data_IF_605318632691
#
_entry.id   IF_605318632691
#
_cell.length_a   1.000
_cell.length_b   1.000
_cell.length_c   1.000
_cell.angle_alpha   90.00
_cell.angle_beta   90.00
_cell.angle_gamma   90.00
#
_symmetry.space_group_name_H-M   'P 1'
#
loop_
_entity.id
_entity.type
_entity.pdbx_description
1 polymer ?
#
# COMPACT_ATOMS: atom_id res chain seq x y z
N UNK A 1 4.92 -3.35 -3.77
CA UNK A 1 4.64 -3.35 -2.56
C UNK A 1 6.25 -2.49 -2.74
N UNK A 2 6.82 -2.18 -1.28
CA UNK A 2 8.05 -1.99 -1.08
C UNK A 2 8.51 -2.94 -0.36
N UNK A 3 10.16 -3.64 -0.62
CA UNK A 3 10.59 -4.40 -0.45
C UNK A 3 10.92 -4.79 0.81
N UNK A 4 11.01 -5.34 2.29
CA UNK A 4 11.12 -5.11 3.26
C UNK A 4 12.92 -4.40 3.44
N UNK A 5 13.57 -5.46 2.75
CA UNK A 5 14.99 -4.78 2.74
C UNK A 5 15.59 -5.17 1.69
N UNK A 6 16.37 -4.50 0.75
CA UNK A 6 17.08 -4.68 -0.45
C UNK A 6 18.60 -5.78 -0.58
N UNK A 7 18.67 -6.14 0.27
CA UNK A 7 20.17 -7.19 0.56
C UNK A 7 19.06 -8.87 1.05
N UNK A 8 18.06 -8.88 0.86
CA UNK A 8 16.46 -10.15 1.44
C UNK A 8 16.63 -11.04 0.09
N UNK A 9 15.89 -11.76 -0.16
CA UNK A 9 15.42 -12.39 -0.92
C UNK A 9 15.01 -11.70 -2.44
N UNK A 10 14.51 -10.37 -2.22
CA UNK A 10 13.90 -9.65 -3.42
C UNK A 10 12.13 -10.09 -3.51
N UNK A 11 11.67 -11.03 -2.27
CA UNK A 11 10.26 -11.23 -2.58
C UNK A 11 9.88 -10.90 -1.58
N UNK A 12 9.91 -10.47 -0.39
CA UNK A 12 9.43 -10.29 0.85
C UNK A 12 8.99 -8.75 0.95
N UNK A 13 8.11 -8.65 0.93
CA UNK A 13 7.32 -6.83 0.74
C UNK A 13 6.73 -6.74 1.78
N UNK A 14 6.79 -5.69 2.60
CA UNK A 14 6.34 -5.56 3.57
C UNK A 14 4.94 -4.04 3.49
N UNK A 15 4.14 -4.48 4.40
CA UNK A 15 3.10 -3.58 4.34
C UNK A 15 2.90 -2.09 4.86
N UNK A 16 3.63 -2.21 6.53
CA UNK A 16 3.66 -0.15 6.37
C UNK A 16 4.97 0.25 6.03
N UNK A 17 5.98 -0.63 5.42
CA UNK A 17 7.27 0.55 4.86
C UNK A 17 6.08 0.68 3.29
N UNK A 18 5.28 -0.02 2.52
CA UNK A 18 4.46 0.68 1.41
C UNK A 18 3.88 1.79 1.61
N UNK A 19 3.22 1.43 3.03
CA UNK A 19 2.44 2.64 3.36
C UNK A 19 3.37 4.26 3.63
N UNK A 20 4.19 3.50 4.01
CA UNK A 20 5.82 4.67 4.09
C UNK A 20 6.22 5.53 2.35
N UNK A 21 6.34 4.05 1.61
CA UNK A 21 6.56 4.35 0.42
C UNK A 21 5.39 4.87 -0.16
N UNK A 22 4.37 5.07 -0.20
CA UNK A 22 3.16 5.73 -0.88
C UNK A 22 3.03 7.22 -0.56
N UNK A 23 3.10 7.49 1.06
CA UNK A 23 3.80 8.78 1.03
C UNK A 23 5.12 9.48 0.44
N UNK A 24 6.36 8.55 -0.08
CA UNK A 24 7.17 9.30 -0.67
C UNK A 24 6.48 9.55 -1.79
N UNK A 25 5.73 8.57 -2.39
CA UNK A 25 5.62 8.96 -4.12
C UNK A 25 4.39 10.19 -4.12
N UNK A 26 4.02 10.76 -2.62
CA UNK A 26 3.26 12.33 -3.09
C UNK A 26 4.54 13.23 -3.17
N UNK A 27 5.44 12.70 -2.18
CA UNK A 27 6.62 13.56 -2.64
C UNK A 27 7.45 13.53 -4.04
N UNK A 28 7.79 12.67 -4.29
CA UNK A 28 8.06 12.49 -5.70
C UNK A 28 6.96 13.02 -6.54
N UNK A 29 5.62 13.16 -6.55
CA UNK A 29 5.24 13.89 -7.67
C UNK A 29 4.78 15.19 -7.39
N UNK A 30 5.23 15.82 -5.99
CA UNK A 30 5.91 17.23 -6.13
C UNK A 30 6.73 17.84 -6.51
N UNK A 31 7.60 17.15 -6.43
CA UNK A 31 8.99 17.25 -6.55
C UNK A 31 9.32 16.72 -7.83
N UNK A 32 8.58 16.78 -8.76
CA UNK A 32 8.74 16.07 -9.90
C UNK A 32 9.78 14.93 -9.95
N UNK A 33 10.17 14.24 -9.58
CA UNK A 33 11.41 13.30 -9.62
C UNK A 33 11.28 12.09 -10.69
N UNK A 34 10.18 11.72 -11.29
CA UNK A 34 9.81 11.70 -12.54
C UNK A 34 8.56 11.96 -12.89
N UNK A 35 7.73 11.54 -14.26
CA UNK A 35 6.96 12.04 -14.68
C UNK A 35 5.55 11.81 -13.83
N UNK A 36 4.52 12.76 -13.80
CA UNK A 36 3.47 12.99 -12.65
C UNK A 36 2.30 11.79 -13.13
N UNK A 37 2.34 11.35 -14.64
CA UNK A 37 1.48 10.21 -15.05
C UNK A 37 2.06 9.14 -14.57
N UNK A 38 3.39 8.72 -14.73
CA UNK A 38 3.97 7.24 -14.05
C UNK A 38 4.11 6.93 -12.63
N UNK A 39 3.94 8.45 -12.24
CA UNK A 39 3.63 8.56 -10.70
C UNK A 39 2.40 8.04 -9.95
N UNK A 40 1.22 8.59 -10.95
CA UNK A 40 0.16 8.05 -10.31
C UNK A 40 0.26 6.70 -11.01
N UNK A 41 0.47 6.13 -12.07
CA UNK A 41 0.42 4.78 -12.22
C UNK A 41 0.81 3.62 -11.47
N UNK A 42 1.92 4.18 -10.94
CA UNK A 42 2.85 3.39 -9.79
C UNK A 42 2.14 3.17 -8.14
N UNK A 43 1.36 4.56 -7.89
CA UNK A 43 0.53 4.24 -6.94
C UNK A 43 -0.50 3.55 -7.15
N UNK A 44 -1.44 3.20 -8.57
CA UNK A 44 -2.26 2.47 -8.60
C UNK A 44 -2.01 1.06 -8.73
N UNK A 45 -0.45 0.71 -9.16
CA UNK A 45 -0.39 -0.66 -9.24
C UNK A 45 0.22 -0.95 -7.82
N UNK A 46 0.23 -0.07 -7.01
CA UNK A 46 0.54 -0.66 -5.61
C UNK A 46 -1.00 -0.86 -4.78
N UNK A 47 -1.69 -0.18 -4.94
CA UNK A 47 -3.26 -0.27 -4.63
C UNK A 47 -4.10 -1.31 -5.16
N UNK A 48 -3.32 -1.69 -6.11
CA UNK A 48 -3.80 -3.27 -6.70
C UNK A 48 -3.41 -4.22 -6.07
N UNK A 49 -2.14 -4.18 -5.43
CA UNK A 49 -1.65 -5.25 -4.74
C UNK A 49 -2.40 -5.16 -3.40
N UNK A 50 -2.42 -3.70 -2.88
CA UNK A 50 -3.27 -3.88 -1.40
C UNK A 50 -4.63 -4.75 -1.68
N UNK A 51 -5.03 -4.34 -2.37
CA UNK A 51 -6.68 -4.70 -2.48
C UNK A 51 -6.57 -6.49 -3.23
N UNK A 52 -6.05 -7.02 -3.64
CA UNK A 52 -5.70 -8.32 -4.16
C UNK A 52 -4.75 -9.72 -3.19
N UNK A 53 -4.04 -8.67 -2.34
CA UNK A 53 -3.68 -10.02 -1.33
C UNK A 53 -4.61 -10.05 0.01
N UNK A 54 -4.07 -11.15 0.15
CA UNK A 54 -4.96 -11.84 1.28
C UNK A 54 -5.05 -10.54 2.60
N UNK A 55 -6.11 -10.96 3.18
CA UNK A 55 -6.79 -9.63 4.38
C UNK A 55 -7.00 -10.47 5.35
N UNK A 56 -6.68 -9.89 6.14
CA UNK A 56 -7.33 -10.32 7.45
C UNK A 56 -8.33 -9.83 8.25
N UNK A 57 -9.96 -9.81 8.44
CA UNK A 57 -11.05 -8.84 8.68
C UNK A 57 -10.80 -6.97 7.95
N UNK A 58 -10.30 -7.49 6.60
CA UNK A 58 -9.51 -6.44 5.90
C UNK A 58 -8.17 -5.55 6.71
N UNK A 59 -7.51 -6.28 8.13
CA UNK A 59 -6.06 -6.34 7.83
C UNK A 59 -5.00 -6.56 6.81
N UNK A 60 -3.63 -6.15 6.44
CA UNK A 60 -3.05 -6.58 6.21
C UNK A 60 -1.91 -6.87 6.95
N UNK A 61 -1.64 -8.29 6.42
CA UNK A 61 -0.51 -8.71 7.41
C UNK A 61 1.13 -7.89 7.17
N UNK A 62 1.75 -8.07 7.92
CA UNK A 62 2.91 -7.32 8.36
C UNK A 62 4.33 -7.74 6.74
N UNK A 63 4.33 -8.75 6.49
CA UNK A 63 5.02 -9.64 5.12
C UNK A 63 4.05 -9.79 4.20
N UNK A 64 4.23 -10.02 2.77
CA UNK A 64 3.31 -10.79 1.89
C UNK A 64 5.02 -11.44 1.14
N UNK A 65 4.68 -12.24 0.87
CA UNK A 65 5.03 -12.47 -0.85
C UNK A 65 4.98 -11.78 -1.87
N UNK A 66 5.98 -11.22 -2.29
CA UNK A 66 5.63 -10.33 -3.68
C UNK A 66 5.09 -10.97 -4.97
N UNK A 67 5.55 -11.91 -4.99
CA UNK A 67 5.03 -12.82 -6.71
C UNK A 67 3.74 -13.39 -6.43
N UNK A 68 3.72 -13.87 -4.91
CA UNK A 68 1.89 -14.64 -4.91
C UNK A 68 1.06 -13.88 -4.33
N UNK A 69 1.17 -12.82 -3.58
CA UNK A 69 0.32 -11.92 -3.06
C UNK A 69 -0.27 -12.81 -1.83
N UNK A 70 0.08 -13.63 -0.94
CA UNK A 70 -0.27 -14.77 0.06
C UNK A 70 0.66 -13.90 1.51
N UNK A 71 -0.11 -14.09 2.52
CA UNK A 71 0.52 -13.54 4.04
C UNK A 71 1.93 -14.37 4.16
N UNK A 72 3.18 -13.67 4.50
CA UNK A 72 4.30 -14.00 4.69
C UNK A 72 4.37 -14.06 6.13
N UNK A 73 4.65 -15.43 6.99
CA UNK A 73 4.66 -15.24 8.34
C UNK A 73 5.95 -14.27 8.68
N UNK A 74 5.57 -13.54 9.69
CA UNK A 74 6.97 -12.71 10.32
C UNK A 74 7.57 -13.43 11.39
N UNK A 75 6.49 -14.42 11.85
CA UNK A 75 7.14 -15.15 13.05
C UNK A 75 6.12 -16.67 12.79
N UNK A 76 5.91 -17.64 13.79
CA UNK A 76 4.96 -18.51 14.09
C UNK A 76 4.02 -18.38 14.10
N UNK A 77 3.77 -17.41 15.07
CA UNK A 77 2.30 -16.95 15.65
C UNK A 77 1.97 -15.27 14.58
N UNK A 78 2.84 -15.02 13.50
CA UNK A 78 2.65 -13.74 13.47
C UNK A 78 2.53 -13.67 11.86
N UNK A 79 1.37 -14.56 11.70
CA UNK A 79 0.90 -15.07 10.38
C UNK A 79 -0.66 -14.35 9.57
N UNK A 80 -1.03 -13.72 10.23
CA UNK A 80 -2.32 -12.75 10.13
C UNK A 80 -2.22 -11.25 9.95
N UNK A 81 -3.11 -10.96 10.04
CA UNK A 81 -3.31 -9.52 10.42
C UNK A 81 -2.48 -8.38 11.48
N UNK A 82 -1.88 -7.52 10.77
CA UNK A 82 -0.76 -7.15 11.77
C UNK A 82 -1.33 -5.44 11.41
N UNK A 83 -2.13 -4.90 13.07
CA UNK A 83 -2.90 -3.66 12.62
C UNK A 83 -1.99 -2.46 12.91
N UNK A 84 -1.02 -2.68 13.25
CA UNK A 84 0.40 -1.34 13.69
C UNK A 84 0.33 -1.21 12.46
N UNK A 85 0.99 -2.30 11.40
CA UNK A 85 1.31 -1.85 9.89
C UNK A 85 0.33 -1.50 9.12
N UNK A 86 -0.73 -2.39 9.06
CA UNK A 86 -1.95 -1.87 8.77
C UNK A 86 -2.36 -0.37 8.93
N UNK A 87 -2.03 0.22 9.94
CA UNK A 87 -2.55 1.69 10.44
C UNK A 87 -1.31 2.38 9.47
N UNK A 88 -0.16 2.29 9.21
CA UNK A 88 0.78 2.92 8.58
C UNK A 88 0.45 3.18 6.63
N UNK A 89 -0.22 1.70 6.10
CA UNK A 89 -0.78 1.62 5.39
C UNK A 89 -2.17 2.16 5.07
N UNK A 90 -2.78 2.72 6.24
CA UNK A 90 -4.18 3.47 6.47
C UNK A 90 -3.59 4.84 6.00
N UNK A 91 -2.71 5.26 6.81
CA UNK A 91 -2.24 6.86 7.33
C UNK A 91 -1.86 7.35 5.80
N UNK A 92 -1.38 5.99 4.87
CA UNK A 92 -1.26 6.73 3.56
C UNK A 92 -2.21 6.57 2.70
N UNK A 93 -3.33 6.10 2.65
CA UNK A 93 -4.34 5.28 1.96
C UNK A 93 -5.33 7.20 2.21
N UNK A 94 -5.31 7.37 3.65
CA UNK A 94 -6.12 8.62 3.97
C UNK A 94 -5.48 10.23 2.93
N UNK A 95 -4.16 9.93 2.99
CA UNK A 95 -2.80 11.31 2.49
C UNK A 95 -3.36 11.08 0.92
N UNK A 96 -3.26 10.18 -0.08
CA UNK A 96 -3.34 9.67 -1.27
C UNK A 96 -4.85 10.07 -1.83
N UNK A 97 -6.65 10.04 -0.54
CA UNK A 97 -7.50 10.72 -1.00
C UNK A 97 -7.81 11.83 -1.42
N UNK A 98 -7.23 12.13 0.11
CA UNK A 98 -6.85 13.87 0.24
C UNK A 98 -5.92 14.51 -0.96
N UNK A 99 -5.16 14.27 -1.47
CA UNK A 99 -4.15 14.89 -2.06
C UNK A 99 -4.52 14.98 -4.04
N UNK A 100 -4.91 14.02 -4.59
CA UNK A 100 -5.32 13.55 -5.50
C UNK A 100 -6.52 13.97 -5.65
N UNK A 101 -6.71 15.21 -5.62
CA UNK A 101 -8.48 16.21 -6.08
C UNK A 101 -8.46 16.20 -7.31
N UNK A 102 -7.62 15.72 -8.47
CA UNK A 102 -7.83 16.17 -9.50
C UNK A 102 -8.86 15.52 -10.12
N UNK A 103 -9.88 15.85 -11.51
CA UNK A 103 -10.65 15.18 -11.87
C UNK A 103 -9.89 14.38 -13.14
N UNK A 104 -8.86 14.03 -13.09
CA UNK A 104 -7.93 13.00 -13.95
C UNK A 104 -8.61 11.70 -13.80
N UNK A 105 -8.72 10.51 -14.66
CA UNK A 105 -9.37 9.55 -14.69
C UNK A 105 -8.23 8.74 -13.39
N UNK A 106 -6.76 8.92 -13.28
CA UNK A 106 -5.82 8.51 -12.51
C UNK A 106 -5.88 8.72 -10.96
N UNK A 107 -6.31 10.13 -11.26
CA UNK A 107 -6.93 11.00 -9.42
C UNK A 107 -8.06 10.68 -9.08
N UNK A 108 -9.08 10.34 -9.78
CA UNK A 108 -10.22 9.60 -9.77
C UNK A 108 -10.32 7.97 -9.52
N UNK A 109 -9.48 7.73 -10.06
CA UNK A 109 -9.30 5.54 -9.44
C UNK A 109 -8.17 5.76 -8.46
N UNK A 110 -7.46 6.58 -8.12
CA UNK A 110 -6.70 6.81 -6.92
C UNK A 110 -7.52 6.86 -5.46
N UNK A 111 -8.23 8.16 -5.65
CA UNK A 111 -9.10 8.36 -4.62
C UNK A 111 -9.92 7.15 -4.07
N UNK A 112 -10.65 6.51 -5.30
CA UNK A 112 -11.50 5.59 -5.11
C UNK A 112 -11.21 4.63 -4.77
N UNK A 113 -10.23 3.72 -5.11
CA UNK A 113 -9.47 2.92 -4.59
C UNK A 113 -8.83 2.96 -3.04
N UNK A 114 -8.11 3.88 -2.98
CA UNK A 114 -8.04 4.40 -1.46
C UNK A 114 -9.10 4.39 -0.69
N UNK A 115 -10.24 4.98 -0.85
CA UNK A 115 -11.67 5.10 -0.10
C UNK A 115 -11.97 3.25 0.32
N UNK A 116 -12.01 2.69 -0.84
CA UNK A 116 -12.61 1.24 -0.75
C UNK A 116 -11.64 0.33 0.08
N UNK A 117 -10.52 0.73 0.22
CA UNK A 117 -9.22 0.20 1.47
C UNK A 117 -9.13 -0.02 2.29
N UNK A 118 -9.68 1.20 2.57
CA UNK A 118 -9.42 1.69 4.11
C UNK A 118 -10.95 1.62 4.79
N UNK A 119 -12.08 1.40 4.15
CA UNK A 119 -13.76 1.34 4.86
C UNK A 119 -13.40 -0.02 4.99
N UNK A 120 -12.81 -1.01 3.88
CA UNK A 120 -13.19 -2.48 4.20
C UNK A 120 -11.79 -2.92 5.39
N UNK A 121 -11.44 -1.96 6.19
CA UNK A 121 -11.06 -2.49 7.65
C UNK A 121 -11.64 -3.18 8.64
N UNK A 122 -11.70 -3.80 9.52
CA UNK A 122 -12.78 -4.31 10.95
C UNK A 122 -11.56 -4.42 11.49
N UNK A 123 -11.81 -2.76 12.27
CA UNK A 123 -11.32 -2.49 13.40
C UNK A 123 -11.69 -2.91 14.97
N UNK A 124 -12.90 -3.35 14.97
CA UNK A 124 -13.60 -3.15 16.19
C UNK A 124 -13.27 -4.96 17.05
#
# INVERSE_FOLDING_TARGET
MALERTNGDGRTVASGATGMGLMAMVVAYERAYEERAEIKTRILKILEFLENCERHKGAWAHWYNGDTYQTQPFSSLDDGGDLVETSFVVQALITLRNYFRDEDAQSVQIRQKATLLWEGIDWN
#
